data_IF_577461607344
#
_entry.id   IF_577461607344
#
_cell.length_a   1.000
_cell.length_b   1.000
_cell.length_c   1.000
_cell.angle_alpha   90.00
_cell.angle_beta   90.00
_cell.angle_gamma   90.00
#
_symmetry.space_group_name_H-M   'P 1'
#
loop_
_entity.id
_entity.type
_entity.pdbx_description
1 polymer ?
#
# COMPACT_ATOMS: atom_id res chain seq x y z
N UNK A 1 -22.83 1.98 -6.89
CA UNK A 1 -21.64 0.80 -6.98
C UNK A 1 -20.70 1.18 -6.14
N UNK A 2 -20.42 0.58 -5.51
CA UNK A 2 -18.90 0.74 -5.15
C UNK A 2 -18.14 -0.14 -5.94
N UNK A 3 -16.84 -0.57 -7.05
CA UNK A 3 -16.19 -0.97 -7.59
C UNK A 3 -15.82 -2.24 -6.83
N UNK A 4 -15.88 -2.97 -6.97
CA UNK A 4 -15.31 -4.52 -6.26
C UNK A 4 -13.75 -4.44 -6.89
N UNK A 5 -13.36 -4.51 -5.29
CA UNK A 5 -11.63 -4.72 -5.41
C UNK A 5 -11.18 -5.97 -5.06
N UNK A 6 -9.68 -6.22 -5.36
CA UNK A 6 -9.36 -5.97 -7.32
C UNK A 6 -10.29 -6.10 -8.34
N UNK A 7 -9.90 -4.84 -9.56
CA UNK A 7 -10.53 -5.66 -10.84
C UNK A 7 -9.69 -6.28 -11.57
N UNK A 8 -10.19 -7.06 -12.81
CA UNK A 8 -8.70 -7.54 -13.24
C UNK A 8 -8.18 -7.06 -14.35
N UNK A 9 -8.40 -5.96 -14.72
CA UNK A 9 -7.60 -4.79 -15.22
C UNK A 9 -7.04 -3.83 -14.45
N UNK A 10 -6.20 -3.33 -13.96
CA UNK A 10 -5.60 -2.02 -13.38
C UNK A 10 -5.10 -0.95 -13.49
N UNK A 11 -5.40 -0.27 -13.27
CA UNK A 11 -5.39 1.02 -14.04
C UNK A 11 -5.65 2.00 -12.36
N UNK A 12 -4.48 3.24 -12.87
CA UNK A 12 -4.64 4.54 -11.54
C UNK A 12 -5.90 5.55 -12.28
N UNK A 13 -6.74 5.13 -10.94
CA UNK A 13 -7.86 5.85 -10.72
C UNK A 13 -7.94 7.45 -11.14
N UNK A 14 -9.30 7.54 -11.62
CA UNK A 14 -8.93 9.18 -12.22
C UNK A 14 -8.97 10.16 -10.95
N UNK A 15 -8.49 11.23 -10.67
CA UNK A 15 -7.88 12.24 -9.73
C UNK A 15 -7.43 11.62 -8.97
N UNK A 16 -7.05 10.52 -8.47
CA UNK A 16 -6.01 9.41 -7.43
C UNK A 16 -4.26 9.94 -8.30
N UNK A 17 -3.52 9.91 -7.32
CA UNK A 17 -1.88 10.62 -7.02
C UNK A 17 -1.47 9.55 -6.49
N UNK A 18 -0.50 9.16 -6.71
CA UNK A 18 1.07 8.36 -6.50
C UNK A 18 2.05 9.37 -5.57
N UNK A 19 2.08 8.65 -4.65
CA UNK A 19 3.09 9.02 -3.21
C UNK A 19 4.03 8.28 -3.09
N UNK A 20 5.37 9.41 -3.57
CA UNK A 20 7.17 8.72 -3.24
C UNK A 20 7.40 8.93 -2.37
N UNK A 21 7.76 8.41 -1.61
CA UNK A 21 8.82 7.98 -0.02
C UNK A 21 10.04 8.30 -0.50
N UNK A 22 10.61 9.41 -0.04
CA UNK A 22 11.67 9.93 -0.95
C UNK A 22 12.70 10.30 0.44
N UNK A 23 14.26 10.10 0.47
CA UNK A 23 15.03 10.35 1.25
C UNK A 23 15.26 12.20 1.40
N UNK A 24 14.64 12.89 0.39
CA UNK A 24 14.52 14.48 0.51
C UNK A 24 13.01 14.52 1.24
N UNK A 25 13.16 14.57 2.29
CA UNK A 25 11.77 14.48 2.97
C UNK A 25 11.11 15.72 2.58
N UNK A 26 11.74 16.87 2.33
CA UNK A 26 10.87 18.11 1.61
C UNK A 26 9.83 18.09 0.77
N UNK A 27 10.09 16.66 -0.60
CA UNK A 27 9.81 16.47 -1.84
C UNK A 27 8.40 15.79 -1.36
N UNK A 28 8.50 14.98 -0.28
CA UNK A 28 7.08 14.36 0.29
C UNK A 28 6.50 14.92 1.04
N UNK A 29 6.79 16.13 1.88
CA UNK A 29 6.07 17.34 2.15
C UNK A 29 5.50 18.16 0.96
N UNK A 30 5.98 18.70 0.01
CA UNK A 30 5.49 18.80 -1.59
C UNK A 30 3.98 18.36 -2.06
N UNK A 31 4.44 16.73 -1.73
CA UNK A 31 3.24 16.15 -2.81
C UNK A 31 2.23 16.19 -1.72
N UNK A 32 2.34 16.05 -0.36
CA UNK A 32 1.27 16.16 0.68
C UNK A 32 0.57 17.29 1.02
N UNK A 33 1.47 18.67 0.55
CA UNK A 33 0.26 19.86 0.96
C UNK A 33 0.48 20.58 -0.26
N UNK A 34 1.32 20.54 -1.18
CA UNK A 34 1.57 21.71 -2.01
C UNK A 34 1.30 21.40 -3.78
N UNK A 35 0.66 19.82 -3.63
CA UNK A 35 -0.12 19.36 -4.98
C UNK A 35 1.13 18.49 -6.15
N UNK A 36 2.53 18.51 -5.44
CA UNK A 36 3.24 18.02 -6.16
C UNK A 36 3.27 16.95 -6.82
N UNK A 37 3.00 16.52 -8.00
CA UNK A 37 2.65 14.98 -8.62
C UNK A 37 4.00 14.80 -9.10
N UNK A 38 4.75 13.40 -8.75
CA UNK A 38 5.98 12.98 -9.24
C UNK A 38 5.77 11.72 -10.37
N UNK A 39 6.53 11.41 -10.92
CA UNK A 39 6.25 9.98 -12.09
C UNK A 39 7.91 9.20 -12.03
N UNK A 40 7.56 7.75 -11.73
CA UNK A 40 9.02 7.18 -11.46
C UNK A 40 10.58 7.81 -12.32
N UNK A 41 10.17 8.26 -13.79
CA UNK A 41 11.13 9.19 -13.98
C UNK A 41 12.00 10.40 -13.94
N UNK A 42 11.65 10.99 -12.59
CA UNK A 42 11.66 12.11 -11.92
C UNK A 42 12.23 11.93 -10.75
N UNK A 43 12.67 10.26 -10.69
CA UNK A 43 12.96 9.88 -9.17
C UNK A 43 14.22 8.37 -9.66
N UNK A 44 15.11 8.82 -8.83
CA UNK A 44 16.24 7.60 -8.90
C UNK A 44 16.06 6.60 -7.52
N UNK A 45 15.31 5.63 -8.58
CA UNK A 45 15.17 4.12 -6.91
C UNK A 45 16.00 4.56 -5.64
N UNK A 46 17.58 5.11 -6.07
CA UNK A 46 18.55 5.25 -5.08
C UNK A 46 17.71 6.44 -3.69
N UNK A 47 17.20 7.26 -4.26
CA UNK A 47 16.89 8.72 -3.45
C UNK A 47 14.78 7.87 -2.95
N UNK A 48 14.56 6.95 -2.86
CA UNK A 48 13.74 6.27 -2.24
C UNK A 48 14.27 5.55 -0.77
N UNK A 49 13.27 6.04 0.20
CA UNK A 49 13.61 5.87 1.66
C UNK A 49 13.23 3.87 1.47
N UNK A 50 14.57 3.76 2.24
CA UNK A 50 14.53 1.70 2.36
C UNK A 50 14.22 1.85 3.84
N UNK A 51 14.44 0.74 4.02
CA UNK A 51 14.00 0.14 5.28
C UNK A 51 12.70 1.12 6.00
N UNK A 52 11.68 1.39 5.74
CA UNK A 52 11.03 2.23 6.37
C UNK A 52 10.25 0.94 7.22
N UNK A 53 10.46 1.51 8.41
CA UNK A 53 9.72 0.21 9.40
C UNK A 53 8.41 0.36 10.06
N UNK A 54 7.92 -0.10 10.91
CA UNK A 54 6.19 -0.38 11.50
C UNK A 54 6.59 0.63 12.50
N UNK A 55 7.58 0.87 13.12
CA UNK A 55 7.10 2.56 14.02
C UNK A 55 7.17 3.58 13.13
N UNK A 56 7.58 3.84 11.94
CA UNK A 56 7.77 4.70 11.05
C UNK A 56 6.55 5.36 10.72
N UNK A 57 5.83 3.99 9.62
CA UNK A 57 4.50 3.68 9.84
C UNK A 57 3.00 4.31 10.74
N UNK A 58 3.50 2.68 11.78
CA UNK A 58 2.58 3.45 12.70
C UNK A 58 3.17 3.27 14.50
N UNK A 59 3.56 4.70 14.75
CA UNK A 59 4.13 4.25 16.11
C UNK A 59 2.74 2.96 17.11
N UNK A 60 3.67 2.54 18.58
CA UNK A 60 3.09 1.96 19.44
C UNK A 60 1.90 2.84 19.57
N UNK A 61 2.06 3.76 20.30
CA UNK A 61 0.35 4.40 20.65
C UNK A 61 -0.37 4.46 19.37
N UNK A 62 -0.25 4.39 18.40
CA UNK A 62 -1.48 4.41 17.45
C UNK A 62 -1.77 2.46 16.99
N UNK A 63 -1.27 1.55 17.68
CA UNK A 63 -1.72 0.37 17.44
C UNK A 63 -2.19 0.28 18.66
N UNK A 64 -3.29 1.27 19.35
CA UNK A 64 -4.22 1.20 20.40
C UNK A 64 -5.06 0.91 19.98
N UNK A 65 -5.64 1.99 19.03
CA UNK A 65 -6.61 2.56 18.19
C UNK A 65 -7.04 1.04 17.29
N UNK A 66 -8.71 1.35 17.44
CA UNK A 66 -9.21 0.06 16.30
C UNK A 66 -10.19 0.39 15.21
N UNK A 67 -10.17 1.85 15.47
CA UNK A 67 -10.97 1.95 14.29
C UNK A 67 -9.99 2.20 13.12
N UNK A 68 -10.61 1.98 11.68
CA UNK A 68 -9.88 2.21 10.50
C UNK A 68 -9.81 3.96 10.27
N UNK A 69 -10.60 4.59 10.30
CA UNK A 69 -10.51 6.19 10.30
C UNK A 69 -9.69 6.56 11.52
N UNK A 70 -9.38 6.00 12.74
CA UNK A 70 -8.18 6.76 13.58
C UNK A 70 -7.31 6.08 13.08
N UNK A 71 -6.81 4.49 12.87
CA UNK A 71 -5.67 4.27 12.04
C UNK A 71 -5.28 5.11 10.91
N UNK A 72 -5.86 5.29 9.87
CA UNK A 72 -5.42 6.00 8.62
C UNK A 72 -5.01 7.41 9.23
N UNK A 73 -5.78 7.95 10.00
CA UNK A 73 -5.98 9.56 10.56
C UNK A 73 -4.02 9.65 10.55
N UNK A 74 -3.86 8.49 11.73
CA UNK A 74 -2.16 8.86 11.92
C UNK A 74 -0.89 8.02 11.44
N UNK A 75 -1.56 7.56 9.46
CA UNK A 75 -0.32 7.09 8.72
C UNK A 75 0.83 7.96 8.63
N UNK A 76 1.76 7.09 9.01
CA UNK A 76 3.47 7.86 8.85
C UNK A 76 3.56 8.82 10.08
N UNK A 77 2.72 8.50 11.43
CA UNK A 77 3.03 9.55 12.41
C UNK A 77 4.46 9.55 13.04
N UNK A 78 5.30 8.53 12.38
CA UNK A 78 6.31 8.29 13.17
C UNK A 78 7.61 9.06 12.01
N UNK A 79 7.17 9.28 10.74
CA UNK A 79 8.20 10.26 9.82
C UNK A 79 8.99 11.41 10.46
N UNK A 80 9.59 11.38 11.24
CA UNK A 80 10.03 12.97 11.76
C UNK A 80 10.92 13.78 10.77
N UNK A 81 11.08 14.89 10.76
CA UNK A 81 11.68 15.93 10.74
C UNK A 81 11.82 17.16 11.52
N UNK A 82 13.37 17.32 12.53
CA UNK A 82 13.28 18.27 12.99
C UNK A 82 12.83 18.37 14.16
N UNK A 83 11.95 17.19 14.57
CA UNK A 83 11.24 16.96 15.70
C UNK A 83 9.60 17.26 15.64
N UNK A 84 9.16 17.57 14.52
CA UNK A 84 7.62 17.97 13.82
C UNK A 84 7.78 16.57 12.90
N UNK A 85 6.12 16.40 13.02
CA UNK A 85 5.69 14.97 11.78
C UNK A 85 5.81 15.86 10.35
N UNK A 86 6.31 14.73 9.58
CA UNK A 86 6.31 15.14 8.15
C UNK A 86 5.06 15.05 7.83
N UNK A 87 4.39 13.80 8.16
CA UNK A 87 2.45 13.50 8.15
C UNK A 87 1.78 14.24 8.89
N UNK A 88 1.18 15.10 8.94
CA UNK A 88 0.23 15.87 9.61
C UNK A 88 -1.37 14.80 9.80
N UNK A 89 -2.17 14.33 10.64
CA UNK A 89 -3.27 13.88 10.87
C UNK A 89 -3.96 14.22 9.40
N UNK A 90 -4.43 12.51 9.13
CA UNK A 90 -5.30 12.50 7.97
C UNK A 90 -4.50 12.97 6.19
N UNK A 91 -3.26 13.51 6.36
CA UNK A 91 -2.20 13.93 5.46
C UNK A 91 -2.36 12.92 4.07
N UNK A 92 -2.08 11.64 4.77
CA UNK A 92 -2.58 10.42 3.50
C UNK A 92 -3.86 10.65 2.65
N UNK A 93 -4.91 10.78 3.66
CA UNK A 93 -6.50 10.49 3.17
C UNK A 93 -6.60 11.64 2.41
N UNK A 94 -6.26 12.83 3.01
CA UNK A 94 -6.49 14.51 2.17
C UNK A 94 -5.70 14.39 0.82
N UNK A 95 -4.73 14.18 0.57
CA UNK A 95 -3.33 13.63 -0.35
C UNK A 95 -4.53 12.65 -1.74
N UNK A 96 -5.18 12.26 -1.42
CA UNK A 96 -5.89 11.31 -2.65
C UNK A 96 -4.98 10.57 -3.08
N UNK A 97 -4.25 10.01 -2.60
CA UNK A 97 -3.32 8.68 -2.95
C UNK A 97 -3.82 7.30 -3.00
N UNK A 98 -3.68 7.12 -3.95
CA UNK A 98 -4.06 5.10 -4.50
C UNK A 98 -2.42 4.65 -4.70
N UNK A 99 -1.89 5.14 -4.63
CA UNK A 99 -0.16 4.03 -4.85
C UNK A 99 0.66 5.03 -3.92
N UNK A 100 1.33 4.06 -3.20
CA UNK A 100 3.06 4.37 -2.57
C UNK A 100 3.89 3.95 -2.83
N UNK A 101 4.87 4.60 -2.88
CA UNK A 101 6.13 3.66 -3.50
C UNK A 101 7.47 4.03 -2.70
N UNK A 102 8.15 3.41 -2.40
CA UNK A 102 8.98 3.29 -1.46
C UNK A 102 10.88 2.70 -2.11
N UNK A 103 11.74 2.51 -1.38
CA UNK A 103 12.81 1.66 -1.91
C UNK A 103 12.66 0.35 -1.05
N UNK A 104 13.70 -0.30 -0.60
CA UNK A 104 13.82 -1.95 -0.43
C UNK A 104 13.61 -2.13 0.92
N UNK A 105 12.80 -3.33 1.01
CA UNK A 105 12.21 -3.77 2.62
C UNK A 105 11.60 -2.84 3.28
N UNK A 106 10.19 -2.76 2.55
CA UNK A 106 9.33 -1.75 3.01
C UNK A 106 8.65 -2.80 3.86
N UNK A 107 8.14 -2.09 5.55
CA UNK A 107 7.47 -2.62 6.30
C UNK A 107 8.36 -3.76 7.47
N UNK A 108 9.39 -3.80 7.38
CA UNK A 108 10.79 -3.71 8.26
C UNK A 108 10.08 -3.54 10.35
N UNK A 109 10.77 -4.33 10.93
CA UNK A 109 10.48 -4.13 12.30
C UNK A 109 9.38 -5.06 13.20
N UNK A 110 8.62 -4.43 13.83
CA UNK A 110 7.63 -5.44 14.43
C UNK A 110 6.82 -6.17 13.90
N UNK A 111 6.25 -6.72 13.78
CA UNK A 111 4.68 -7.47 13.43
C UNK A 111 3.68 -6.75 13.40
N UNK A 112 3.58 -5.42 13.24
CA UNK A 112 2.24 -4.89 13.15
C UNK A 112 1.41 -4.65 12.11
N UNK A 113 0.13 -5.50 11.71
CA UNK A 113 -0.97 -5.30 11.19
C UNK A 113 -1.20 -3.82 11.04
N UNK A 114 -1.39 -2.47 11.94
CA UNK A 114 -1.91 -1.39 11.72
C UNK A 114 -0.84 -0.75 10.55
N UNK A 115 0.48 -1.15 10.44
CA UNK A 115 1.54 -0.83 9.25
C UNK A 115 0.17 -0.63 8.16
N UNK A 116 -0.08 -2.01 7.49
CA UNK A 116 -0.58 -2.14 6.53
C UNK A 116 -1.79 -1.81 6.28
N UNK A 117 -2.17 -1.15 7.21
CA UNK A 117 -4.07 -0.87 7.62
C UNK A 117 -3.92 0.40 7.67
N UNK A 118 -3.11 1.55 8.64
CA UNK A 118 -2.91 2.74 8.02
C UNK A 118 -2.92 3.10 6.39
N UNK A 119 -2.04 2.38 5.49
CA UNK A 119 -2.20 2.54 3.77
C UNK A 119 -3.05 2.34 3.42
N UNK A 120 -3.76 1.01 3.73
CA UNK A 120 -4.94 0.87 3.34
C UNK A 120 -6.45 1.38 3.27
N UNK A 121 -6.55 2.37 4.94
CA UNK A 121 -7.82 2.86 5.06
C UNK A 121 -7.39 4.11 5.13
N UNK A 122 -6.26 4.45 4.35
CA UNK A 122 -5.53 6.23 4.08
C UNK A 122 -5.79 6.28 2.51
N UNK A 123 -6.52 5.01 1.89
CA UNK A 123 -6.64 5.01 0.69
C UNK A 123 -5.92 4.46 -0.36
N UNK A 124 -4.94 3.89 0.18
CA UNK A 124 -3.76 3.24 -0.52
C UNK A 124 -4.00 2.02 -1.16
N UNK A 125 -4.15 1.13 -2.64
CA UNK A 125 -4.61 0.19 -3.59
C UNK A 125 -3.42 -0.99 -3.43
N UNK A 126 -2.68 0.05 -4.10
CA UNK A 126 -0.98 -0.43 -4.16
C UNK A 126 -0.24 -0.15 -3.72
N UNK A 127 1.19 -0.69 -3.46
CA UNK A 127 2.28 -0.63 -2.92
C UNK A 127 3.54 -1.13 -3.58
N UNK A 128 3.94 -0.29 -4.25
CA UNK A 128 5.35 -0.28 -5.17
C UNK A 128 6.58 -0.45 -4.14
N UNK A 129 7.82 -1.37 -4.14
CA UNK A 129 8.52 -1.09 -3.59
C UNK A 129 9.41 -2.35 -4.38
N UNK A 130 11.06 -2.37 -3.82
CA UNK A 130 12.00 -2.86 -5.00
C UNK A 130 11.94 -4.19 -3.92
N UNK A 131 11.51 -4.31 -2.69
CA UNK A 131 11.07 -5.26 -1.91
C UNK A 131 10.33 -5.35 -0.35
N UNK A 132 9.90 -6.00 0.14
CA UNK A 132 9.05 -6.31 1.08
C UNK A 132 9.28 -7.00 2.22
N UNK A 133 9.40 -6.53 3.97
CA UNK A 133 9.51 -7.48 4.63
C UNK A 133 8.33 -8.68 4.81
N UNK A 134 8.74 -9.86 5.03
CA UNK A 134 7.50 -10.82 4.61
C UNK A 134 6.44 -10.66 5.19
N UNK A 135 6.57 -10.07 6.75
CA UNK A 135 5.50 -9.99 7.41
C UNK A 135 4.23 -9.20 6.56
N UNK A 136 4.99 -7.79 7.02
CA UNK A 136 4.29 -7.17 5.98
C UNK A 136 3.92 -7.09 4.61
N UNK A 137 4.51 -8.08 3.49
CA UNK A 137 4.09 -8.42 2.78
C UNK A 137 2.65 -9.20 2.86
N UNK A 138 2.89 -9.93 3.53
CA UNK A 138 1.53 -11.16 4.29
C UNK A 138 0.51 -10.01 4.25
N UNK A 139 0.45 -9.09 5.58
CA UNK A 139 -0.34 -8.00 6.02
C UNK A 139 -1.15 -7.33 5.08
N UNK A 140 -0.25 -6.98 3.49
CA UNK A 140 -0.60 -6.70 2.67
C UNK A 140 -1.27 -7.68 1.78
N UNK A 141 -1.22 -8.47 1.49
CA UNK A 141 -2.02 -9.54 0.89
C UNK A 141 -3.51 -9.63 1.92
N UNK A 142 -3.66 -9.52 3.21
CA UNK A 142 -4.62 -10.20 4.07
C UNK A 142 -5.63 -9.14 4.00
N UNK A 143 -5.22 -7.82 3.32
CA UNK A 143 -5.78 -6.38 3.45
C UNK A 143 -6.57 -6.34 1.94
N UNK A 144 -6.24 -6.91 0.85
CA UNK A 144 -6.64 -6.95 -0.48
C UNK A 144 -5.40 -5.85 -1.29
N UNK A 145 -4.32 -5.41 -0.69
CA UNK A 145 -3.64 -4.46 -1.37
C UNK A 145 -2.60 -4.95 -2.19
N UNK A 146 -2.55 -4.55 -3.23
CA UNK A 146 -1.51 -4.92 -4.32
C UNK A 146 -0.21 -4.44 -4.46
N UNK A 147 1.32 -5.38 -4.67
CA UNK A 147 2.39 -5.50 -4.62
C UNK A 147 2.84 -5.41 -6.05
N UNK A 148 3.69 -4.21 -6.17
CA UNK A 148 3.93 -4.07 -7.42
C UNK A 148 5.80 -4.04 -7.25
N UNK A 149 6.10 -3.94 -8.34
CA UNK A 149 7.81 -3.17 -8.88
C UNK A 149 7.87 -1.78 -9.59
N UNK A 150 8.99 -1.38 -9.74
CA UNK A 150 9.18 0.43 -10.56
C UNK A 150 8.39 -0.25 -11.94
N UNK A 151 8.58 -1.34 -12.86
CA UNK A 151 8.06 -1.44 -14.09
C UNK A 151 6.90 -1.46 -14.05
N UNK A 152 5.91 -2.13 -12.83
CA UNK A 152 4.78 -1.84 -13.40
C UNK A 152 4.25 -0.20 -13.29
N UNK A 153 4.89 0.22 -12.08
CA UNK A 153 4.35 1.41 -11.78
C UNK A 153 4.72 2.81 -12.87
N UNK A 154 5.71 2.38 -13.68
CA UNK A 154 6.25 3.10 -15.36
C UNK A 154 4.89 2.80 -15.72
N UNK A 155 4.47 1.39 -16.37
CA UNK A 155 3.08 1.33 -16.89
C UNK A 155 1.75 1.92 -16.85
N UNK A 156 1.22 1.70 -15.32
CA UNK A 156 0.29 2.43 -14.62
C UNK A 156 0.80 3.85 -15.18
N UNK A 157 1.55 4.54 -15.10
CA UNK A 157 1.99 6.00 -15.08
C UNK A 157 1.49 6.79 -16.52
N UNK A 158 2.38 5.53 -17.61
CA UNK A 158 1.99 6.04 -19.09
C UNK A 158 0.70 5.41 -19.46
N UNK A 159 -0.38 4.96 -18.57
CA UNK A 159 -2.19 5.14 -18.92
C UNK A 159 -1.99 3.63 -19.34
N UNK A 160 -1.35 2.72 -19.26
CA UNK A 160 -1.25 1.30 -19.14
C UNK A 160 -2.34 0.32 -18.41
N UNK A 161 -2.85 -0.30 -18.30
CA UNK A 161 -3.88 -1.46 -17.73
C UNK A 161 -2.42 -2.75 -17.61
N UNK A 162 -2.75 -3.34 -16.59
CA UNK A 162 -1.96 -4.19 -15.64
C UNK A 162 -2.89 -5.38 -15.06
N UNK A 163 -3.13 -6.41 -16.03
CA UNK A 163 -3.72 -7.42 -15.02
C UNK A 163 -3.38 -8.24 -13.96
N UNK A 164 -4.53 -8.38 -13.27
CA UNK A 164 -4.31 -8.67 -12.26
C UNK A 164 -3.68 -10.18 -12.10
N UNK A 165 -3.60 -10.86 -12.81
CA UNK A 165 -2.80 -11.87 -12.74
C UNK A 165 -1.12 -11.64 -12.53
N UNK A 166 -1.00 -10.17 -13.00
CA UNK A 166 0.31 -10.22 -13.23
C UNK A 166 0.55 -9.80 -11.89
N UNK A 167 -0.08 -8.77 -10.90
CA UNK A 167 0.25 -9.14 -9.33
C UNK A 167 0.07 -10.42 -8.68
N UNK A 168 -0.52 -11.39 -8.70
CA UNK A 168 -0.51 -12.35 -8.45
C UNK A 168 0.45 -13.79 -9.26
N UNK A 169 0.62 -13.78 -9.76
CA UNK A 169 1.71 -14.65 -10.60
C UNK A 169 2.59 -15.27 -9.92
N UNK A 170 3.50 -14.68 -8.99
CA UNK A 170 4.41 -14.97 -7.84
C UNK A 170 3.58 -16.12 -7.10
N UNK A 171 2.34 -15.88 -6.75
CA UNK A 171 2.17 -16.62 -5.30
C UNK A 171 1.22 -17.76 -5.35
N UNK A 172 0.78 -18.55 -4.68
CA UNK A 172 0.70 -20.22 -4.05
C UNK A 172 -1.00 -19.51 -4.93
N UNK A 173 -1.70 -20.80 -5.32
CA UNK A 173 -3.38 -20.61 -5.51
C UNK A 173 -3.96 -20.12 -4.58
N UNK A 174 -3.77 -20.40 -2.95
CA UNK A 174 -4.35 -19.97 -2.17
C UNK A 174 -4.35 -18.34 -1.54
N UNK A 175 -2.80 -18.11 -1.47
CA UNK A 175 -2.66 -16.53 -1.42
C UNK A 175 -3.12 -15.86 -2.69
N UNK A 176 -3.19 -16.40 -3.80
CA UNK A 176 -3.58 -15.59 -5.08
C UNK A 176 -5.17 -15.55 -5.05
N UNK A 177 -6.16 -16.57 -4.65
CA UNK A 177 -7.50 -16.45 -4.10
C UNK A 177 -7.98 -15.29 -2.98
N UNK A 178 -6.63 -15.20 -2.22
CA UNK A 178 -6.99 -14.32 -1.25
C UNK A 178 -7.23 -12.63 -1.99
N UNK A 179 -5.97 -12.48 -2.52
CA UNK A 179 -6.11 -11.54 -3.52
C UNK A 179 -6.66 -11.46 -4.16
N UNK A 180 -7.77 -12.15 -4.62
CA UNK A 180 -8.35 -11.64 -6.09
C UNK A 180 -9.44 -11.21 -6.06
N UNK A 181 -9.86 -11.70 -4.54
CA UNK A 181 -10.94 -11.53 -3.35
C UNK A 181 -11.09 -10.40 -2.81
N UNK A 182 -9.92 -9.63 -2.62
CA UNK A 182 -9.99 -8.26 -2.00
C UNK A 182 -9.51 -8.21 -0.09
N UNK A 183 -8.72 -9.66 -0.11
CA UNK A 183 -8.13 -9.49 0.90
C UNK A 183 -8.62 -10.95 1.85
N UNK A 184 -8.42 -11.54 2.92
CA UNK A 184 -8.48 -12.50 3.66
C UNK A 184 -9.86 -12.57 4.19
N UNK A 185 -10.74 -11.53 4.73
CA UNK A 185 -11.65 -11.93 5.61
C UNK A 185 -12.97 -11.61 4.45
N UNK A 186 -12.80 -10.81 3.03
CA UNK A 186 -13.94 -11.11 1.71
C UNK A 186 -13.83 -12.74 1.15
N UNK A 187 -12.89 -13.37 1.55
CA UNK A 187 -12.30 -14.53 0.82
C UNK A 187 -12.27 -15.86 1.73
N UNK A 188 -12.44 -15.18 2.78
CA UNK A 188 -13.41 -16.22 3.76
C UNK A 188 -14.50 -16.49 3.89
N UNK A 189 -15.37 -15.48 3.95
CA UNK A 189 -16.72 -15.26 3.48
C UNK A 189 -17.34 -15.82 2.57
N UNK A 190 -16.31 -15.26 1.16
CA UNK A 190 -17.01 -15.95 0.53
C UNK A 190 -16.82 -18.12 0.17
N UNK A 191 -15.68 -17.74 0.75
CA UNK A 191 -15.38 -19.95 1.20
C UNK A 191 -16.66 -20.15 2.02
N UNK A 192 -16.96 -19.52 3.14
CA UNK A 192 -17.80 -19.72 3.80
C UNK A 192 -19.29 -20.25 3.38
N UNK A 193 -19.73 -18.91 2.13
CA UNK A 193 -21.27 -19.30 1.45
C UNK A 193 -21.14 -19.74 0.90
N UNK A 194 -19.72 -20.98 0.26
CA UNK A 194 -19.59 -21.39 -0.83
C UNK A 194 -19.46 -21.17 -2.20
N UNK A 195 -19.75 -19.61 -2.31
CA UNK A 195 -18.99 -19.08 -3.31
C UNK A 195 -18.20 -18.95 -4.50
N UNK A 196 -17.02 -19.77 -3.43
CA UNK A 196 -15.42 -20.13 -3.46
C UNK A 196 -15.24 -21.12 -3.34
N UNK A 197 -14.07 -22.45 -3.74
CA UNK A 197 -13.67 -23.11 -3.55
C UNK A 197 -12.24 -23.42 -3.13
N UNK A 198 -11.61 -24.11 -2.04
CA UNK A 198 -10.11 -24.12 -2.51
C UNK A 198 -9.53 -25.32 -3.05
N UNK A 199 -8.56 -24.38 -3.97
CA UNK A 199 -8.12 -25.36 -4.72
C UNK A 199 -7.11 -27.10 -4.01
N UNK A 200 -7.13 -27.76 -4.85
CA UNK A 200 -6.98 -29.16 -4.53
C UNK A 200 -4.95 -29.11 -3.78
N UNK A 201 -4.95 -29.73 -2.34
CA UNK A 201 -3.67 -29.26 -2.11
C UNK A 201 -3.08 -30.36 -2.81
N UNK A 202 -1.99 -30.29 -3.30
CA UNK A 202 -0.89 -31.05 -3.95
C UNK A 202 0.16 -30.94 -3.04
#
# INVERSE_FOLDING_TARGET
MSEIWPPEDIRLSPGKRILFLTKDLSLIKRQLYDGLNLKMSDISPDSLLDDINTDVMTPAWVCFDHSPSEIAKNAYAGLMQDGMRVFNENALINGEFEVIVSGQRKGTGSSRETAAQCERWGGIRIVIASSFAPIHERNNINLGQLMGDYQMLERLQNGESISLDEFTSRYDPVTKLIIENGGLFPFALKLKSGEITLPPLN
#
